data_IF_692336486124
#
_entry.id   IF_692336486124
#
_cell.length_a   1.000
_cell.length_b   1.000
_cell.length_c   1.000
_cell.angle_alpha   90.00
_cell.angle_beta   90.00
_cell.angle_gamma   90.00
#
_symmetry.space_group_name_H-M   'P 1'
#
loop_
_entity.id
_entity.type
_entity.pdbx_description
1 polymer ?
#
# COMPACT_ATOMS: atom_id res chain seq x y z
N UNK A 1 -0.43 -6.56 22.45
CA UNK A 1 -1.76 -6.61 22.25
C UNK A 1 -1.54 -6.56 20.26
N UNK A 2 -2.84 -6.81 20.14
CA UNK A 2 -2.72 -7.25 18.79
C UNK A 2 -3.36 -5.72 18.26
N UNK A 3 -3.50 -5.50 16.52
CA UNK A 3 -4.37 -4.72 15.72
C UNK A 3 -5.56 -4.52 15.72
N UNK A 4 -6.48 -4.06 15.63
CA UNK A 4 -7.99 -4.52 15.06
C UNK A 4 -8.38 -5.90 14.40
N UNK A 5 -7.39 -5.13 13.42
CA UNK A 5 -7.18 -6.41 11.79
C UNK A 5 -6.45 -8.11 12.20
N UNK A 6 -5.84 -7.87 13.02
CA UNK A 6 -5.00 -9.01 13.73
C UNK A 6 -6.15 -10.18 14.59
N UNK A 7 -6.96 -9.46 15.49
CA UNK A 7 -8.12 -9.77 16.29
C UNK A 7 -9.22 -10.80 15.17
N UNK A 8 -9.43 -9.95 14.82
CA UNK A 8 -10.74 -9.87 13.35
C UNK A 8 -10.25 -11.12 12.48
N UNK A 9 -9.03 -11.11 12.55
CA UNK A 9 -8.58 -12.40 11.62
C UNK A 9 -8.73 -13.81 12.30
N UNK A 10 -7.68 -13.35 13.20
CA UNK A 10 -8.06 -14.81 14.67
C UNK A 10 -9.32 -15.01 14.52
N UNK A 11 -10.75 -14.29 15.29
CA UNK A 11 -11.67 -14.52 15.22
C UNK A 11 -12.51 -15.02 14.08
N UNK A 12 -11.42 -15.12 13.18
CA UNK A 12 -12.46 -15.27 11.94
C UNK A 12 -11.62 -17.31 11.56
N UNK A 13 -10.79 -17.34 12.22
CA UNK A 13 -9.86 -18.81 11.84
C UNK A 13 -8.78 -18.71 11.47
N UNK A 14 -8.12 -17.79 11.51
CA UNK A 14 -6.66 -17.44 10.84
C UNK A 14 -5.80 -17.76 11.42
N UNK A 15 -4.78 -18.52 11.52
CA UNK A 15 -3.61 -19.16 12.37
C UNK A 15 -2.63 -18.01 11.75
N UNK A 16 -1.94 -16.92 13.18
CA UNK A 16 -0.85 -16.21 12.44
C UNK A 16 0.31 -17.09 12.59
N UNK A 17 1.29 -17.30 11.83
CA UNK A 17 2.03 -18.04 11.94
C UNK A 17 3.61 -17.32 11.65
N UNK A 18 3.62 -16.32 11.58
CA UNK A 18 4.71 -14.85 11.99
C UNK A 18 4.69 -13.49 11.34
N UNK A 19 5.83 -12.78 11.70
CA UNK A 19 6.06 -11.56 10.99
C UNK A 19 7.12 -11.43 10.13
N UNK A 20 6.52 -10.85 8.91
CA UNK A 20 7.12 -10.50 7.89
C UNK A 20 8.25 -9.20 8.18
N UNK A 21 9.81 -9.40 7.43
CA UNK A 21 10.57 -8.25 6.82
C UNK A 21 9.82 -7.44 6.44
N UNK A 22 10.13 -5.46 6.64
CA UNK A 22 9.92 -4.21 6.41
C UNK A 22 10.97 -3.56 6.44
N UNK A 23 11.11 -2.43 6.27
CA UNK A 23 12.46 -1.31 6.30
C UNK A 23 12.07 -0.86 7.40
N UNK A 24 13.15 0.08 7.84
CA UNK A 24 13.03 0.45 9.30
C UNK A 24 11.90 1.75 9.47
N UNK A 25 11.02 1.66 10.04
CA UNK A 25 9.46 2.07 10.63
C UNK A 25 8.82 1.95 9.09
N UNK A 26 9.19 1.18 8.43
CA UNK A 26 7.86 1.22 7.38
C UNK A 26 8.82 2.34 6.01
N UNK A 27 9.31 3.16 6.11
CA UNK A 27 9.48 4.33 5.33
C UNK A 27 10.35 3.93 4.32
N UNK A 28 10.81 3.00 3.41
CA UNK A 28 11.58 3.10 2.40
C UNK A 28 10.57 1.86 1.45
N UNK A 29 11.37 2.08 -0.17
CA UNK A 29 10.26 0.81 -0.72
C UNK A 29 10.87 -0.06 -1.21
N UNK A 30 12.21 -0.39 -0.31
CA UNK A 30 12.82 -1.20 -0.42
C UNK A 30 13.12 -1.79 0.99
N UNK A 31 13.09 -3.38 0.98
CA UNK A 31 12.70 -3.97 1.73
C UNK A 31 13.66 -4.79 2.53
N UNK A 32 14.35 -3.44 3.48
CA UNK A 32 16.39 -3.82 3.62
C UNK A 32 16.60 -3.41 5.08
N UNK A 33 16.54 -4.04 6.34
CA UNK A 33 17.05 -3.07 7.97
C UNK A 33 18.23 -3.41 8.30
N UNK A 34 18.93 -2.76 9.10
CA UNK A 34 20.24 -2.81 10.06
C UNK A 34 19.95 -4.59 11.29
N UNK A 35 18.82 -4.48 11.35
CA UNK A 35 18.28 -6.06 12.36
C UNK A 35 18.31 -7.08 11.76
N UNK A 36 17.63 -6.80 10.48
CA UNK A 36 17.30 -8.44 9.77
C UNK A 36 17.83 -8.69 8.36
N UNK A 37 18.77 -7.68 7.91
CA UNK A 37 19.16 -7.47 6.62
C UNK A 37 17.66 -6.99 5.37
N UNK A 38 18.55 -7.50 4.04
CA UNK A 38 17.62 -7.37 2.99
C UNK A 38 16.82 -8.77 2.83
N UNK A 39 15.86 -8.29 2.24
CA UNK A 39 14.60 -9.45 1.70
C UNK A 39 14.95 -9.50 0.10
N UNK A 40 14.59 -10.34 -0.23
CA UNK A 40 15.21 -10.54 -1.62
C UNK A 40 14.01 -10.45 -2.61
N UNK A 41 13.78 -10.01 -3.73
CA UNK A 41 13.10 -10.50 -4.68
C UNK A 41 12.86 -11.61 -5.15
N UNK A 42 11.37 -12.64 -4.94
CA UNK A 42 11.67 -14.49 -5.15
C UNK A 42 11.87 -14.48 -6.90
N UNK A 43 11.79 -13.78 -7.65
CA UNK A 43 12.26 -13.76 -9.19
C UNK A 43 13.59 -13.16 -9.92
N UNK A 44 14.07 -12.25 -8.61
CA UNK A 44 15.67 -11.87 -9.19
C UNK A 44 15.77 -11.58 -8.10
N UNK A 45 17.39 -11.66 -7.36
CA UNK A 45 18.13 -10.79 -6.60
C UNK A 45 18.44 -9.81 -6.32
N UNK A 46 19.04 -9.42 -8.02
CA UNK A 46 18.92 -8.00 -7.75
C UNK A 46 18.11 -7.37 -8.23
N UNK A 47 16.76 -7.52 -8.25
CA UNK A 47 15.85 -6.33 -8.04
C UNK A 47 14.99 -6.12 -6.60
N UNK A 48 14.47 -5.44 -6.31
CA UNK A 48 13.79 -4.96 -5.11
C UNK A 48 12.43 -5.61 -4.87
N UNK A 49 12.21 -6.22 -3.86
CA UNK A 49 10.63 -7.10 -3.47
C UNK A 49 9.85 -6.04 -3.20
N UNK A 50 10.07 -4.56 -3.34
CA UNK A 50 9.04 -3.47 -2.92
C UNK A 50 9.50 -3.22 -1.33
N UNK A 51 8.38 -2.23 -0.61
CA UNK A 51 8.16 -1.94 -0.11
C UNK A 51 6.90 -0.99 0.36
N UNK A 52 6.78 -0.74 1.80
CA UNK A 52 7.46 -1.54 2.63
C UNK A 52 6.76 -2.66 2.92
N UNK A 53 5.86 -3.15 2.95
CA UNK A 53 5.49 -4.98 2.75
C UNK A 53 5.82 -5.79 2.01
N UNK A 54 7.01 -5.46 1.70
CA UNK A 54 8.09 -6.58 0.76
C UNK A 54 8.27 -7.82 1.40
N UNK A 55 8.41 -8.13 2.79
CA UNK A 55 8.80 -9.79 3.27
C UNK A 55 6.81 -10.35 3.13
N UNK A 56 6.44 -9.47 3.34
CA UNK A 56 4.84 -10.07 3.01
C UNK A 56 4.96 -10.71 1.72
N UNK A 57 4.71 -9.59 1.08
CA UNK A 57 4.77 -9.64 -0.43
C UNK A 57 5.88 -10.96 -1.24
N UNK A 58 6.65 -11.36 -0.54
CA UNK A 58 7.82 -12.18 -0.93
C UNK A 58 7.48 -13.54 -0.35
N UNK A 59 6.74 -13.35 0.98
CA UNK A 59 6.04 -15.00 1.71
C UNK A 59 5.08 -15.15 0.89
N UNK A 60 4.24 -14.73 0.72
CA UNK A 60 3.09 -15.22 -0.47
C UNK A 60 3.55 -15.51 -2.10
N UNK A 61 4.39 -14.47 -2.57
CA UNK A 61 5.12 -15.18 -3.57
C UNK A 61 5.76 -16.28 -3.86
N UNK A 62 6.24 -16.81 -3.12
CA UNK A 62 6.64 -18.02 -2.35
C UNK A 62 5.75 -19.07 -1.48
N UNK A 63 5.10 -18.95 -1.81
CA UNK A 63 3.73 -20.06 -0.92
C UNK A 63 4.36 -20.15 0.09
N UNK A 64 4.82 -19.55 0.98
CA UNK A 64 4.88 -19.58 2.61
C UNK A 64 3.58 -19.16 3.40
N UNK A 65 2.91 -18.44 2.55
CA UNK A 65 1.56 -18.22 3.30
C UNK A 65 0.98 -17.81 2.13
N UNK A 66 -0.37 -18.42 2.07
CA UNK A 66 -1.54 -18.45 1.19
C UNK A 66 -1.98 -16.67 1.38
N UNK A 67 -2.14 -15.93 2.42
CA UNK A 67 -2.68 -14.63 2.67
C UNK A 67 -1.87 -13.86 3.70
N UNK A 68 -1.73 -12.92 3.87
CA UNK A 68 -1.05 -12.03 4.16
C UNK A 68 -1.62 -10.48 4.91
N UNK A 69 -1.07 -9.48 5.60
CA UNK A 69 -1.96 -8.15 6.17
C UNK A 69 -0.55 -7.23 5.69
N UNK A 70 -0.84 -6.50 4.71
CA UNK A 70 -0.02 -5.03 4.70
C UNK A 70 -0.14 -4.00 5.32
N UNK A 71 0.56 -2.59 4.96
CA UNK A 71 0.16 -1.47 5.53
C UNK A 71 0.32 -0.56 4.05
N UNK A 72 -0.63 0.62 3.97
CA UNK A 72 -0.09 1.70 2.61
C UNK A 72 -0.15 3.16 2.96
N UNK A 73 0.71 3.89 3.04
CA UNK A 73 0.31 5.14 3.02
C UNK A 73 0.96 5.89 2.10
N UNK A 74 1.78 5.53 1.12
CA UNK A 74 2.73 6.00 0.31
C UNK A 74 2.53 4.96 -1.67
N UNK A 75 1.93 3.55 -0.92
CA UNK A 75 2.65 2.70 -2.21
C UNK A 75 2.92 1.01 -1.34
N UNK A 76 2.76 0.96 -0.09
CA UNK A 76 3.44 0.38 0.83
C UNK A 76 2.48 -1.62 0.76
N UNK A 77 1.65 -1.34 0.08
CA UNK A 77 0.64 -2.45 -0.54
C UNK A 77 1.17 -2.77 -1.71
N UNK A 78 0.72 -1.78 -2.66
CA UNK A 78 0.44 -1.90 -4.26
C UNK A 78 1.60 -1.81 -4.33
N UNK A 79 3.13 -1.63 -3.97
CA UNK A 79 4.71 -1.42 -4.88
C UNK A 79 5.00 -3.05 -4.04
N UNK A 80 5.20 -3.69 -3.28
CA UNK A 80 5.42 -4.74 -3.70
C UNK A 80 4.24 -6.05 -4.11
N UNK A 81 3.43 -5.37 -3.98
CA UNK A 81 2.77 -6.75 -4.96
C UNK A 81 2.95 -6.39 -6.61
N UNK A 82 3.10 -5.09 -6.73
CA UNK A 82 3.61 -5.03 -8.28
C UNK A 82 4.76 -5.93 -8.69
N UNK A 83 6.10 -5.93 -7.47
CA UNK A 83 7.52 -6.00 -7.64
C UNK A 83 7.57 -7.47 -7.29
N UNK A 84 6.46 -8.24 -6.58
CA UNK A 84 6.36 -9.55 -6.69
C UNK A 84 5.66 -10.35 -7.21
N UNK A 85 4.70 -9.79 -8.51
CA UNK A 85 3.99 -10.51 -8.97
C UNK A 85 2.12 -11.14 -8.30
N UNK A 86 2.70 -10.13 -7.20
CA UNK A 86 0.77 -10.81 -5.90
C UNK A 86 -0.33 -9.87 -6.33
N UNK A 87 -1.37 -9.96 -5.93
CA UNK A 87 -2.37 -8.94 -5.24
C UNK A 87 -2.36 -8.16 -4.41
N UNK A 88 -2.74 -7.24 -4.51
CA UNK A 88 -3.18 -6.40 -3.17
C UNK A 88 -4.23 -5.15 -3.34
N UNK A 89 -4.98 -4.83 -2.10
CA UNK A 89 -5.74 -4.14 -1.95
C UNK A 89 -4.94 -2.77 -0.65
N UNK A 90 -5.63 -1.69 -1.42
CA UNK A 90 -5.41 -0.72 -0.83
C UNK A 90 -7.26 0.01 -0.49
N UNK A 91 -7.62 -0.30 0.53
CA UNK A 91 -9.02 0.13 0.44
C UNK A 91 -9.29 1.46 0.77
N UNK A 92 -10.22 2.10 0.67
CA UNK A 92 -10.45 3.61 1.13
C UNK A 92 -10.25 3.74 2.90
N UNK A 93 -10.23 4.72 3.19
CA UNK A 93 -9.85 5.05 4.82
C UNK A 93 -10.73 5.08 5.23
N UNK A 94 -10.81 4.57 6.55
CA UNK A 94 -12.13 4.03 7.53
C UNK A 94 -12.60 2.71 6.96
N UNK A 95 -12.08 2.30 5.44
CA UNK A 95 -12.98 0.54 5.37
C UNK A 95 -12.21 -0.21 6.04
N UNK A 96 -11.16 -0.43 7.13
CA UNK A 96 -10.59 -0.91 7.32
C UNK A 96 -10.53 -0.51 8.81
N UNK A 97 -10.37 -0.60 9.69
CA UNK A 97 -10.07 0.32 11.02
C UNK A 97 -8.43 -0.10 11.11
N UNK A 98 -7.86 1.09 11.27
CA UNK A 98 -6.42 1.83 11.69
C UNK A 98 -6.24 2.20 13.37
N UNK A 99 -5.27 1.22 13.72
CA UNK A 99 -4.79 1.91 15.15
C UNK A 99 -3.75 1.06 15.50
N UNK A 100 -2.65 2.84 15.34
CA UNK A 100 -1.61 2.60 15.74
C UNK A 100 -1.66 2.35 17.32
N UNK A 101 -0.42 0.96 17.60
CA UNK A 101 -0.46 0.52 18.75
C UNK A 101 1.01 0.25 19.29
N UNK A 102 1.95 0.82 18.56
CA UNK A 102 3.34 1.11 19.19
C UNK A 102 3.45 2.07 19.61
N UNK A 103 4.28 1.62 21.23
CA UNK A 103 4.98 2.23 22.13
C UNK A 103 5.93 2.79 21.75
N UNK A 104 7.00 4.13 21.89
CA UNK A 104 5.90 5.08 22.17
C UNK A 104 4.83 5.40 21.06
N UNK A 105 3.85 6.01 21.56
CA UNK A 105 2.56 6.73 20.74
C UNK A 105 3.23 7.92 19.88
N UNK A 106 3.34 7.29 18.64
CA UNK A 106 3.86 8.39 17.39
C UNK A 106 2.77 8.87 16.77
N UNK A 107 2.29 10.34 16.83
CA UNK A 107 1.57 11.05 16.47
C UNK A 107 1.38 11.40 14.65
N UNK A 108 0.84 10.31 13.75
CA UNK A 108 1.15 11.01 12.65
C UNK A 108 0.57 12.26 11.94
N UNK A 109 -0.66 12.94 12.62
CA UNK A 109 -0.85 13.71 12.32
C UNK A 109 -1.74 13.91 11.19
N UNK A 110 -1.60 14.93 10.08
CA UNK A 110 -2.02 14.67 8.65
C UNK A 110 -2.32 13.60 7.97
N UNK A 111 -0.63 12.64 8.23
CA UNK A 111 -0.65 11.42 7.35
C UNK A 111 -1.41 10.23 7.62
N UNK A 112 -1.81 10.41 9.14
CA UNK A 112 -3.26 9.52 9.91
C UNK A 112 -4.21 9.31 8.39
N UNK A 113 -4.35 10.51 7.94
CA UNK A 113 -5.18 10.25 6.87
C UNK A 113 -4.99 9.70 5.75
N UNK A 114 -4.15 9.05 5.29
CA UNK A 114 -3.29 8.45 4.17
C UNK A 114 -3.10 6.94 4.39
N UNK A 115 -3.02 6.33 5.89
CA UNK A 115 -3.04 5.14 5.96
C UNK A 115 -3.99 4.37 6.20
N UNK A 116 -3.87 2.90 5.70
CA UNK A 116 -4.65 2.25 5.51
C UNK A 116 -3.97 0.73 5.94
N UNK A 117 -4.73 -0.17 6.55
CA UNK A 117 -4.41 -1.96 6.60
C UNK A 117 -4.51 -2.21 5.33
N UNK A 118 -4.24 -3.25 4.60
CA UNK A 118 -4.85 -4.00 3.31
C UNK A 118 -4.51 -5.44 3.16
N UNK A 119 -5.39 -6.54 2.74
CA UNK A 119 -5.19 -7.69 2.44
C UNK A 119 -4.16 -7.66 1.44
N UNK A 120 -3.35 -8.51 1.39
CA UNK A 120 -2.08 -9.12 -0.10
C UNK A 120 -2.55 -10.57 -0.15
N UNK A 121 -2.23 -11.19 -1.53
CA UNK A 121 -3.29 -12.76 -1.80
C UNK A 121 -2.29 -12.91 -2.91
N UNK A 122 -2.30 -14.41 -3.01
CA UNK A 122 -2.41 -14.08 -4.91
C UNK A 122 -3.50 -14.13 -5.82
N UNK A 123 -4.11 -14.33 -4.87
CA UNK A 123 -5.52 -14.38 -5.92
C UNK A 123 -6.74 -13.23 -5.25
N UNK A 124 -7.40 -12.76 -6.01
CA UNK A 124 -8.57 -11.41 -6.09
C UNK A 124 -9.39 -12.01 -5.10
N UNK A 125 -10.09 -13.21 -5.47
CA UNK A 125 -10.86 -14.11 -4.09
C UNK A 125 -10.59 -13.60 -2.98
N UNK A 126 -9.32 -13.97 -2.81
CA UNK A 126 -8.67 -14.36 -1.48
C UNK A 126 -8.65 -12.71 -0.52
N UNK A 127 -7.92 -11.90 -1.26
CA UNK A 127 -8.33 -10.07 -1.18
C UNK A 127 -9.76 -10.06 -0.86
N UNK A 128 -10.68 -10.35 -1.68
CA UNK A 128 -11.97 -10.03 -1.10
C UNK A 128 -12.64 -10.85 0.21
N UNK A 129 -12.39 -11.73 0.25
CA UNK A 129 -12.42 -12.86 1.65
C UNK A 129 -11.87 -12.08 2.77
N UNK A 130 -10.39 -11.86 2.57
CA UNK A 130 -9.49 -10.82 3.60
C UNK A 130 -10.28 -9.72 3.63
N UNK A 131 -10.85 -8.77 3.00
CA UNK A 131 -11.34 -7.55 3.30
C UNK A 131 -12.74 -7.52 3.62
N UNK A 132 -13.67 -8.63 3.61
CA UNK A 132 -14.89 -9.04 4.12
C UNK A 132 -14.50 -9.62 5.80
N UNK A 133 -13.73 -9.93 6.09
CA UNK A 133 -13.14 -10.33 7.76
C UNK A 133 -12.50 -8.46 8.37
N UNK A 134 -12.07 -7.98 7.27
CA UNK A 134 -10.94 -6.93 8.15
C UNK A 134 -12.02 -5.66 8.23
N UNK A 135 -12.91 -5.81 7.73
CA UNK A 135 -13.68 -4.06 7.16
C UNK A 135 -14.71 -4.12 8.13
N UNK A 136 -15.16 -2.51 8.63
CA UNK A 136 -16.01 -2.59 9.54
C UNK A 136 -15.78 -1.19 10.54
N UNK A 137 -16.59 -1.16 11.38
CA UNK A 137 -16.08 -0.14 12.52
C UNK A 137 -15.50 -0.49 13.56
N UNK A 138 -14.84 0.03 14.13
CA UNK A 138 -13.99 -0.30 15.30
C UNK A 138 -14.30 0.57 16.49
N UNK A 139 -14.25 0.24 17.87
CA UNK A 139 -14.06 1.25 19.00
C UNK A 139 -13.37 2.12 19.10
N UNK A 140 -11.84 2.15 18.25
CA UNK A 140 -10.83 2.61 18.71
C UNK A 140 -10.34 3.34 17.75
N UNK A 141 -10.98 3.24 16.56
CA UNK A 141 -10.64 3.95 15.62
C UNK A 141 -12.10 4.78 15.32
N UNK A 142 -12.07 6.19 15.47
CA UNK A 142 -13.39 6.94 15.30
C UNK A 142 -13.68 7.42 13.37
N UNK A 143 -12.52 6.92 12.82
CA UNK A 143 -12.80 6.68 11.27
C UNK A 143 -13.34 5.83 10.50
N UNK A 144 -13.07 4.38 11.36
CA UNK A 144 -14.11 3.53 10.76
C UNK A 144 -15.13 3.68 11.19
N UNK A 145 -16.23 3.01 9.52
CA UNK A 145 -17.24 2.95 9.18
C UNK A 145 -17.74 1.04 9.14
N UNK A 146 -18.89 1.12 9.46
CA UNK A 146 -19.74 -0.07 8.55
C UNK A 146 -20.24 0.43 7.25
N UNK A 147 -19.91 0.05 6.00
CA UNK A 147 -20.47 -0.05 4.90
C UNK A 147 -20.53 -1.05 4.11
N UNK A 148 -21.36 -1.39 3.45
CA UNK A 148 -21.34 -2.07 2.51
C UNK A 148 -20.50 -2.95 1.69
N UNK A 149 -19.63 -3.99 1.84
CA UNK A 149 -18.58 -4.41 0.65
C UNK A 149 -19.07 -4.75 -0.80
N UNK A 150 -20.57 -4.44 -1.03
CA UNK A 150 -21.10 -4.83 -2.51
C UNK A 150 -22.37 -4.20 -2.71
N UNK A 151 -22.62 -3.11 -3.51
CA UNK A 151 -23.52 -2.58 -3.76
C UNK A 151 -24.01 -2.95 -5.39
N UNK A 152 -24.74 -2.39 -6.20
CA UNK A 152 -25.40 -2.56 -7.24
C UNK A 152 -24.54 -2.42 -8.31
N UNK A 153 -24.12 -2.94 -8.97
CA UNK A 153 -23.40 -2.76 -10.55
C UNK A 153 -24.08 -2.07 -11.28
N UNK A 154 -23.14 -0.79 -12.29
CA UNK A 154 -24.22 -0.39 -13.33
C UNK A 154 -24.48 -1.47 -14.08
N UNK A 155 -25.59 -1.15 -14.73
CA UNK A 155 -25.67 -2.46 -16.14
C UNK A 155 -24.55 -1.97 -17.52
N UNK A 156 -24.24 -1.07 -17.35
CA UNK A 156 -22.75 -0.39 -18.21
C UNK A 156 -21.83 0.31 -17.30
N UNK A 157 -20.97 -0.75 -16.53
CA UNK A 157 -19.60 -0.40 -15.93
C UNK A 157 -18.99 0.64 -17.07
N UNK A 158 -18.57 1.78 -16.44
CA UNK A 158 -17.69 2.10 -17.02
C UNK A 158 -16.08 2.09 -16.50
N UNK A 159 -14.73 2.52 -17.15
CA UNK A 159 -14.06 2.53 -17.16
C UNK A 159 -12.71 3.81 -17.44
N UNK A 160 -12.23 4.49 -17.09
CA UNK A 160 -10.95 5.35 -17.51
C UNK A 160 -9.72 4.49 -17.70
N UNK A 161 -9.21 4.64 -18.65
CA UNK A 161 -7.95 3.68 -19.79
C UNK A 161 -6.83 5.11 -19.26
N UNK A 162 -5.70 4.82 -18.69
CA UNK A 162 -4.58 6.04 -18.26
C UNK A 162 -3.78 5.30 -18.97
N UNK A 163 -3.24 5.77 -20.74
CA UNK A 163 -1.77 4.68 -20.79
C UNK A 163 -0.54 5.45 -20.57
N UNK A 164 -0.76 7.32 -20.30
CA UNK A 164 0.27 7.83 -20.40
C UNK A 164 0.15 8.91 -19.04
N UNK A 165 1.18 9.10 -18.23
CA UNK A 165 1.19 10.42 -17.35
C UNK A 165 2.13 11.55 -17.93
N UNK A 166 1.86 12.54 -17.75
CA UNK A 166 2.79 13.75 -18.09
C UNK A 166 4.17 13.58 -17.26
N UNK A 167 5.10 14.14 -17.77
CA UNK A 167 6.50 14.17 -17.37
C UNK A 167 6.66 12.34 -16.28
N UNK A 168 5.85 11.65 -16.86
CA UNK A 168 6.26 9.74 -16.41
C UNK A 168 6.61 9.55 -17.22
N UNK A 169 7.82 8.70 -17.42
CA UNK A 169 8.29 7.71 -18.84
C UNK A 169 7.50 6.24 -18.10
N UNK A 170 6.31 5.91 -18.13
CA UNK A 170 6.11 4.60 -18.24
C UNK A 170 6.75 3.02 -19.57
N UNK A 171 7.31 2.05 -18.75
CA UNK A 171 7.85 1.42 -19.31
C UNK A 171 7.09 0.66 -20.52
N UNK A 172 7.73 0.51 -21.66
CA UNK A 172 6.65 -0.18 -22.95
C UNK A 172 5.99 -1.63 -22.41
N UNK A 173 6.34 -1.85 -21.52
CA UNK A 173 5.84 -3.33 -21.08
C UNK A 173 4.67 -2.98 -19.81
N UNK A 174 4.48 -1.96 -18.97
CA UNK A 174 3.50 -1.84 -18.33
C UNK A 174 2.51 -1.06 -19.07
N UNK A 175 2.91 -0.39 -20.30
CA UNK A 175 1.71 0.60 -21.21
C UNK A 175 1.14 -0.88 -21.86
N UNK A 176 1.22 -2.02 -22.09
CA UNK A 176 0.60 -3.06 -22.91
C UNK A 176 0.07 -3.57 -21.60
N UNK A 177 0.83 -3.94 -20.64
CA UNK A 177 -0.48 -4.32 -19.65
C UNK A 177 -1.45 -3.51 -19.68
N UNK A 178 -1.60 -2.23 -19.25
CA UNK A 178 -2.53 -1.20 -19.12
C UNK A 178 -3.47 -1.56 -19.99
N UNK A 179 -3.46 -1.72 -21.83
CA UNK A 179 -4.11 -1.86 -22.89
C UNK A 179 -4.54 -3.37 -22.54
N UNK A 180 -4.06 -4.35 -22.52
CA UNK A 180 -4.72 -5.73 -22.25
C UNK A 180 -5.66 -5.41 -21.18
N UNK A 181 -5.47 -4.92 -20.41
CA UNK A 181 -6.03 -4.71 -18.81
C UNK A 181 -7.87 -3.86 -19.33
N UNK A 182 -7.16 -3.03 -20.44
CA UNK A 182 -8.55 -2.45 -20.97
C UNK A 182 -9.33 -3.26 -21.89
N UNK A 183 -8.69 -4.21 -22.61
CA UNK A 183 -9.46 -5.05 -23.37
C UNK A 183 -9.98 -6.10 -22.59
N UNK A 184 -9.64 -6.31 -21.96
CA UNK A 184 -10.43 -7.41 -20.71
C UNK A 184 -11.77 -6.92 -20.82
N UNK A 185 -11.35 -5.50 -20.12
CA UNK A 185 -12.90 -5.01 -19.06
C UNK A 185 -13.87 -4.98 -20.52
N UNK A 186 -13.23 -4.55 -21.74
CA UNK A 186 -14.10 -4.24 -22.99
C UNK A 186 -15.11 -5.42 -23.19
N UNK A 187 -14.19 -6.51 -23.37
CA UNK A 187 -14.57 -7.96 -23.26
C UNK A 187 -15.90 -8.43 -22.98
N UNK A 188 -15.56 -7.47 -21.75
CA UNK A 188 -16.36 -8.16 -19.97
C UNK A 188 -17.50 -7.53 -20.35
N UNK A 189 -17.77 -6.54 -20.99
CA UNK A 189 -18.86 -5.75 -21.20
C UNK A 189 -19.10 -4.07 -20.81
N UNK A 190 -17.51 -3.20 -20.13
CA UNK A 190 -17.49 -2.13 -19.80
C UNK A 190 -17.29 -1.40 -20.70
N UNK A 191 -17.70 -0.33 -20.58
CA UNK A 191 -17.60 0.82 -21.21
C UNK A 191 -15.69 1.30 -21.33
N UNK A 192 -15.55 1.28 -21.77
CA UNK A 192 -13.41 1.43 -21.58
C UNK A 192 -13.51 2.86 -22.49
N UNK A 193 -12.88 4.00 -22.03
CA UNK A 193 -12.70 5.51 -22.27
C UNK A 193 -11.37 5.48 -22.06
N UNK A 194 -10.55 5.77 -23.44
CA UNK A 194 -8.62 6.18 -22.86
C UNK A 194 -9.23 7.74 -22.19
N UNK A 195 -8.54 8.31 -21.46
CA UNK A 195 -8.49 9.48 -20.86
C UNK A 195 -7.15 10.29 -20.33
N UNK A 196 -6.85 11.05 -20.24
CA UNK A 196 -5.57 11.99 -19.86
C UNK A 196 -5.46 11.49 -18.21
N UNK A 197 -4.02 11.80 -17.85
CA UNK A 197 -4.23 11.39 -16.10
C UNK A 197 -4.55 12.90 -15.49
N UNK A 198 -5.52 12.53 -14.73
CA UNK A 198 -5.78 13.84 -13.84
C UNK A 198 -4.84 14.62 -12.88
N UNK A 199 -4.25 15.47 -13.42
CA UNK A 199 -3.50 16.55 -12.13
C UNK A 199 -2.24 15.40 -11.19
N UNK A 200 -1.90 14.66 -12.26
CA UNK A 200 -0.92 13.52 -11.43
C UNK A 200 0.51 14.36 -10.16
N UNK A 201 0.85 14.69 -10.96
CA UNK A 201 1.72 16.03 -10.76
C UNK A 201 1.31 16.47 -9.32
N UNK A 202 0.40 17.28 -9.56
CA UNK A 202 -0.49 18.05 -7.85
C UNK A 202 -0.60 17.05 -7.03
N UNK A 203 -1.03 16.13 -7.09
CA UNK A 203 -1.78 14.95 -6.32
C UNK A 203 -0.01 14.72 -5.84
N UNK A 204 0.95 14.37 -6.31
CA UNK A 204 2.15 13.90 -5.92
C UNK A 204 2.99 15.26 -5.16
N UNK A 205 2.91 16.35 -5.47
CA UNK A 205 3.78 17.41 -4.31
C UNK A 205 2.90 17.33 -3.17
N UNK A 206 0.94 17.33 -3.22
CA UNK A 206 0.40 17.57 -2.23
C UNK A 206 0.68 16.36 -1.10
N UNK A 207 0.42 15.01 -1.85
CA UNK A 207 1.35 14.02 -0.93
C UNK A 207 2.62 14.33 0.05
N UNK A 208 3.55 14.38 -0.64
CA UNK A 208 4.95 14.77 -0.48
C UNK A 208 4.98 15.54 0.71
N UNK A 209 4.31 16.79 0.18
CA UNK A 209 3.98 17.94 1.64
C UNK A 209 3.40 17.32 2.48
N UNK A 210 2.28 16.50 3.01
CA UNK A 210 1.73 16.02 3.75
C UNK A 210 2.32 15.29 4.48
N UNK A 211 3.46 14.62 3.52
CA UNK A 211 4.46 13.28 4.35
C UNK A 211 5.03 14.05 5.17
N UNK A 212 5.47 15.04 4.48
CA UNK A 212 6.96 15.73 5.43
C UNK A 212 6.85 16.63 6.33
N UNK A 213 5.42 17.36 6.39
CA UNK A 213 5.15 18.10 7.34
C UNK A 213 4.41 17.13 8.29
N UNK A 214 3.92 15.90 8.01
CA UNK A 214 3.00 15.44 9.51
C UNK A 214 3.65 14.57 9.66
N UNK A 215 4.74 13.69 9.12
CA UNK A 215 5.48 12.19 9.03
C UNK A 215 6.74 12.49 9.70
N UNK A 216 7.35 13.43 8.77
CA UNK A 216 9.08 13.37 8.91
C UNK A 216 9.60 14.20 10.02
N UNK A 217 8.49 15.68 10.11
CA UNK A 217 8.61 16.38 11.69
C UNK A 217 8.10 15.57 12.98
N UNK A 218 7.08 14.47 13.01
CA UNK A 218 7.01 14.44 14.36
C UNK A 218 7.89 12.93 14.78
N UNK A 219 8.73 12.54 13.63
CA UNK A 219 9.56 11.44 14.47
C UNK A 219 10.89 11.84 14.51
N UNK A 220 11.55 11.96 15.68
CA UNK A 220 13.11 12.55 16.00
C UNK A 220 14.10 11.81 15.41
N UNK A 221 14.69 12.72 15.16
CA UNK A 221 16.07 12.06 14.18
C UNK A 221 16.81 10.88 14.50
N UNK A 222 17.16 10.90 16.23
CA UNK A 222 17.24 9.92 16.54
C UNK A 222 17.24 8.70 16.70
N UNK A 223 15.34 8.55 16.36
CA UNK A 223 14.91 7.19 16.11
C UNK A 223 15.14 6.64 14.96
N UNK A 224 15.56 7.26 13.44
CA UNK A 224 16.36 6.87 12.15
C UNK A 224 17.97 6.15 12.79
N UNK A 225 18.13 5.84 11.72
CA UNK A 225 19.63 4.92 11.75
C UNK A 225 20.01 6.61 10.59
N UNK A 226 21.29 6.69 10.75
CA UNK A 226 21.71 7.46 9.70
C UNK A 226 21.59 7.52 8.15
N UNK A 227 21.53 6.30 7.62
CA UNK A 227 21.21 6.06 6.36
C UNK A 227 19.73 6.20 5.68
N UNK A 228 18.86 5.86 6.38
CA UNK A 228 17.19 5.97 6.60
C UNK A 228 17.05 7.09 6.80
N UNK A 229 17.45 8.12 7.84
CA UNK A 229 17.64 9.08 7.46
C UNK A 229 18.08 10.14 6.61
N UNK A 230 19.06 9.77 5.99
CA UNK A 230 19.57 10.94 4.73
C UNK A 230 18.76 9.49 3.63
N UNK A 231 18.26 8.60 3.43
CA UNK A 231 16.67 8.91 2.23
C UNK A 231 15.79 9.40 2.42
N UNK A 232 15.47 9.49 3.82
CA UNK A 232 13.89 10.29 3.84
C UNK A 232 14.27 11.85 3.55
N UNK A 233 15.92 12.52 3.65
CA UNK A 233 15.90 13.75 3.52
C UNK A 233 16.02 13.92 1.95
N UNK A 234 16.25 13.36 1.12
CA UNK A 234 17.05 12.94 -0.48
C UNK A 234 15.02 12.76 -0.66
N UNK A 235 14.82 11.36 -0.57
CA UNK A 235 13.06 11.86 -0.68
C UNK A 235 12.24 12.95 -0.59
N UNK A 236 12.36 13.74 0.57
CA UNK A 236 11.88 15.09 1.19
C UNK A 236 12.45 16.35 0.98
N UNK A 237 14.00 16.88 -0.43
CA UNK A 237 14.22 17.66 -0.85
C UNK A 237 13.27 18.20 -2.17
N UNK A 238 12.84 16.96 -2.79
CA UNK A 238 12.13 18.13 -3.91
C UNK A 238 10.86 18.85 -3.52
N UNK A 239 10.47 18.13 -2.10
CA UNK A 239 9.40 18.77 -1.81
C UNK A 239 9.18 20.70 -0.92
N UNK A 240 10.74 20.40 -0.15
CA UNK A 240 10.77 21.71 0.89
C UNK A 240 11.59 22.30 -0.12
N UNK A 241 12.01 22.52 -1.23
CA UNK A 241 12.70 23.84 -1.45
C UNK A 241 11.80 24.63 -3.01
N UNK A 242 10.51 23.78 -3.10
CA UNK A 242 9.22 24.43 -3.77
C UNK A 242 8.40 25.08 -3.27
N UNK A 243 8.76 25.89 -2.18
CA UNK A 243 8.25 27.03 -0.97
C UNK A 243 6.21 26.75 -1.91
N UNK A 244 5.47 26.00 -1.38
CA UNK A 244 4.22 26.40 -1.29
C UNK A 244 3.51 26.51 -0.63
#
# INVERSE_FOLDING_TARGET
RNAPIVDRMIEAGAIPIGRTNLPEMGFRLDTDNPLRGRTFNPWNKELTPGGSSGGEAVAIATGMSPFGLGNDIGGSLRNPAYCCGIASLKPSIGRIPYVNSIEPFIDLGVSDAFVTDGPMARSVSDLRLGLSVMAGRHIEDPKSIDAPLTGAVPEKPKAALVKEITNFNLPNATKREIEKAGSILSNSGWDVEEVEAPEVERVFEIWGTVLNNGLLDAIPDEIFKPETAEYLKRFSEPFINNNI
#
